data_IF_183780528272
#
_entry.id   IF_183780528272
#
_cell.length_a   1.000
_cell.length_b   1.000
_cell.length_c   1.000
_cell.angle_alpha   90.00
_cell.angle_beta   90.00
_cell.angle_gamma   90.00
#
_symmetry.space_group_name_H-M   'P 1'
#
loop_
_entity.id
_entity.type
_entity.pdbx_description
1 polymer ?
#
# COMPACT_ATOMS: atom_id res chain seq x y z
N UNK A 1 12.94 -11.13 9.11
CA UNK A 1 12.48 -10.61 7.50
C UNK A 1 11.11 -11.20 6.68
N UNK A 2 10.50 -11.03 6.23
CA UNK A 2 9.31 -11.68 5.70
C UNK A 2 9.89 -11.17 4.29
N UNK A 3 9.61 -12.15 3.57
CA UNK A 3 9.71 -12.20 1.95
C UNK A 3 8.59 -12.58 1.26
N UNK A 4 7.90 -11.88 0.35
CA UNK A 4 6.82 -12.16 -0.44
C UNK A 4 7.25 -12.11 -1.82
N UNK A 5 6.91 -13.22 -2.73
CA UNK A 5 7.67 -13.15 -4.04
C UNK A 5 6.50 -13.32 -4.69
N UNK A 6 6.64 -11.93 -5.74
CA UNK A 6 5.25 -12.25 -7.04
C UNK A 6 4.52 -13.53 -7.36
N UNK A 7 5.85 -14.96 -8.01
CA UNK A 7 5.67 -15.68 -8.51
C UNK A 7 4.76 -16.65 -7.36
N UNK A 8 4.81 -16.32 -5.71
CA UNK A 8 3.18 -17.20 -5.16
C UNK A 8 2.05 -16.62 -5.07
N UNK A 9 1.92 -15.63 -6.03
CA UNK A 9 0.49 -15.11 -6.48
C UNK A 9 -0.29 -16.21 -7.34
N UNK A 10 -0.98 -16.89 -7.52
CA UNK A 10 -2.01 -17.05 -8.97
C UNK A 10 -2.14 -16.02 -10.32
N UNK A 11 -2.39 -14.77 -9.71
CA UNK A 11 -2.75 -13.67 -10.27
C UNK A 11 -1.39 -12.38 -10.08
N UNK A 12 -0.37 -12.09 -10.37
CA UNK A 12 0.25 -11.29 -10.11
C UNK A 12 0.19 -9.99 -10.19
N UNK A 13 -1.18 -9.22 -10.43
CA UNK A 13 -2.20 -8.28 -10.97
C UNK A 13 -2.96 -8.01 -10.19
N UNK A 14 -3.42 -9.32 -9.11
CA UNK A 14 -4.45 -8.94 -8.64
C UNK A 14 -4.68 -10.16 -7.15
N UNK A 15 -3.38 -9.81 -6.90
CA UNK A 15 -3.46 -11.29 -5.72
C UNK A 15 -3.21 -10.67 -4.07
N UNK A 16 -3.54 -11.64 -4.00
CA UNK A 16 -3.26 -11.48 -2.01
C UNK A 16 -2.09 -12.58 -1.92
N UNK A 17 -1.33 -11.78 -0.98
CA UNK A 17 -0.70 -12.81 -0.13
C UNK A 17 -0.60 -13.70 0.71
N UNK A 18 -0.32 -14.50 0.80
CA UNK A 18 -0.56 -15.51 2.18
C UNK A 18 0.30 -15.08 3.41
N UNK A 19 -0.65 -14.65 4.35
CA UNK A 19 0.55 -14.01 5.50
C UNK A 19 0.64 -15.20 6.81
N UNK A 20 -0.10 -16.19 6.72
CA UNK A 20 -0.32 -17.27 7.73
C UNK A 20 1.30 -17.87 8.46
N UNK A 21 2.38 -17.66 7.57
CA UNK A 21 3.68 -18.18 7.68
C UNK A 21 4.30 -17.08 8.65
N UNK A 22 3.76 -16.05 8.36
CA UNK A 22 4.35 -15.06 9.28
C UNK A 22 3.41 -14.42 10.57
N UNK A 23 3.35 -15.71 11.31
CA UNK A 23 2.81 -15.87 12.42
C UNK A 23 1.59 -14.81 12.78
N UNK A 24 1.21 -14.09 13.80
CA UNK A 24 -0.58 -13.28 13.69
C UNK A 24 -0.20 -12.02 12.90
N UNK A 25 0.55 -11.61 11.60
CA UNK A 25 0.50 -10.69 10.87
C UNK A 25 -0.64 -10.71 10.06
N UNK A 26 -0.88 -11.69 9.79
CA UNK A 26 -2.51 -11.42 9.16
C UNK A 26 -3.78 -11.20 9.71
N UNK A 27 -3.61 -11.26 11.26
CA UNK A 27 -4.14 -10.21 11.45
C UNK A 27 -4.39 -8.99 11.29
N UNK A 28 -3.30 -8.57 11.81
CA UNK A 28 -3.26 -7.09 11.36
C UNK A 28 -2.99 -6.26 9.87
N UNK A 29 -2.33 -6.79 9.05
CA UNK A 29 -1.79 -6.48 7.93
C UNK A 29 -2.76 -7.43 6.55
N UNK A 30 -2.88 -6.98 5.70
CA UNK A 30 -3.20 -7.19 4.00
C UNK A 30 -2.51 -6.63 3.48
N UNK A 31 -2.10 -8.03 2.46
CA UNK A 31 -1.08 -7.17 1.82
C UNK A 31 -1.37 -7.74 -0.28
N UNK A 32 -1.76 -7.23 -0.58
CA UNK A 32 -2.61 -7.58 -2.08
C UNK A 32 -1.34 -6.52 -3.47
N UNK A 33 -1.72 -7.08 -4.62
CA UNK A 33 -1.61 -6.34 -5.58
C UNK A 33 -2.63 -5.85 -6.28
N UNK A 34 -2.09 -4.67 -7.35
CA UNK A 34 -3.14 -4.16 -8.07
C UNK A 34 -3.90 -2.84 -6.94
N UNK A 35 -5.11 -2.43 -7.49
CA UNK A 35 -6.21 -1.61 -6.65
C UNK A 35 -6.94 -1.84 -5.69
N UNK A 36 -7.25 -1.34 -4.66
CA UNK A 36 -8.38 -1.61 -3.97
C UNK A 36 -9.60 -1.28 -4.57
N UNK A 37 -10.61 -2.69 -5.16
CA UNK A 37 -11.94 -2.24 -5.62
C UNK A 37 -12.85 -2.21 -4.97
N UNK A 38 -12.85 -1.88 -3.33
CA UNK A 38 -14.00 -1.96 -2.17
C UNK A 38 -13.29 -2.64 -0.95
N UNK A 39 -14.56 -2.65 -0.29
CA UNK A 39 -14.12 -2.77 1.25
C UNK A 39 -14.35 -4.43 1.32
N UNK A 40 -13.14 -5.22 2.10
CA UNK A 40 -13.70 -6.18 2.27
C UNK A 40 -13.51 -6.75 3.48
N UNK A 41 -14.62 -7.21 3.93
CA UNK A 41 -15.27 -7.70 5.12
C UNK A 41 -13.58 -8.27 6.12
N UNK A 42 -13.44 -9.37 6.07
CA UNK A 42 -12.53 -10.14 5.95
C UNK A 42 -10.74 -9.04 6.53
N UNK A 43 -10.88 -8.03 5.88
CA UNK A 43 -9.97 -7.22 6.23
C UNK A 43 -10.72 -5.72 7.12
N UNK A 44 -11.67 -5.52 7.73
CA UNK A 44 -12.21 -4.52 8.57
C UNK A 44 -11.28 -3.89 9.31
N UNK A 45 -10.65 -4.86 10.20
CA UNK A 45 -9.98 -4.14 11.48
C UNK A 45 -8.21 -3.78 10.89
N UNK A 46 -7.55 -4.39 9.53
CA UNK A 46 -6.33 -4.56 8.79
C UNK A 46 -5.99 -3.24 8.25
N UNK A 47 -4.57 -3.24 7.94
CA UNK A 47 -3.87 -2.26 7.38
C UNK A 47 -4.30 -3.27 6.05
N UNK A 48 -4.42 -2.40 5.20
CA UNK A 48 -4.90 -2.95 3.98
C UNK A 48 -3.42 -2.06 2.54
N UNK A 49 -2.46 -2.60 2.83
CA UNK A 49 -1.46 -2.17 1.72
C UNK A 49 -1.50 -3.14 0.06
N UNK A 50 -1.68 -2.03 -0.89
CA UNK A 50 -1.77 -2.54 -2.10
C UNK A 50 -0.37 -1.64 -2.82
N UNK A 51 -0.33 -3.05 -3.58
CA UNK A 51 1.00 -2.83 -4.87
C UNK A 51 0.57 -2.61 -5.79
N UNK A 52 0.82 -1.44 -6.89
CA UNK A 52 0.04 -1.53 -8.41
C UNK A 52 1.12 -1.21 -9.16
N UNK A 53 1.28 -1.89 -10.60
CA UNK A 53 1.84 -1.11 -11.73
C UNK A 53 1.56 0.16 -12.04
N UNK A 54 2.01 1.18 -12.37
CA UNK A 54 0.88 2.36 -12.98
C UNK A 54 0.33 2.01 -14.15
N UNK A 55 1.01 1.44 -14.85
CA UNK A 55 0.25 0.84 -15.98
C UNK A 55 -0.80 -0.12 -15.83
N UNK A 56 -1.30 -0.85 -14.82
CA UNK A 56 -2.44 -1.25 -14.66
C UNK A 56 -3.52 -0.26 -14.02
N UNK A 57 -3.11 1.14 -12.75
CA UNK A 57 -3.63 1.64 -12.52
C UNK A 57 -4.01 2.62 -14.10
N UNK A 58 -3.12 2.83 -14.85
CA UNK A 58 -3.84 3.93 -16.08
C UNK A 58 -4.89 3.32 -16.87
N UNK A 59 -5.04 1.92 -16.75
CA UNK A 59 -5.95 1.26 -17.14
C UNK A 59 -7.39 1.29 -16.92
N UNK A 60 -7.34 1.35 -15.69
CA UNK A 60 -8.53 1.33 -15.01
C UNK A 60 -9.57 2.49 -13.99
N UNK A 61 -8.13 3.73 -13.99
CA UNK A 61 -8.39 4.48 -13.86
C UNK A 61 -10.05 5.56 -14.34
N UNK A 62 -10.65 5.19 -15.28
CA UNK A 62 -12.28 5.80 -15.73
C UNK A 62 -13.11 4.34 -14.99
N UNK A 63 -12.58 3.49 -14.29
CA UNK A 63 -13.59 2.34 -14.45
C UNK A 63 -13.76 1.74 -12.48
N UNK A 64 -12.62 1.70 -12.05
CA UNK A 64 -12.40 0.82 -10.79
C UNK A 64 -11.25 1.46 -9.93
N UNK A 65 -10.50 2.69 -10.36
CA UNK A 65 -9.29 3.35 -9.94
C UNK A 65 -9.70 4.78 -10.20
N UNK A 66 -10.67 5.43 -10.28
CA UNK A 66 -11.24 6.38 -10.46
C UNK A 66 -10.56 7.82 -8.95
N UNK A 67 -10.68 6.77 -7.63
CA UNK A 67 -10.09 7.69 -6.74
C UNK A 67 -8.78 7.85 -6.62
N UNK A 68 -7.99 7.10 -7.66
CA UNK A 68 -6.41 7.42 -7.98
C UNK A 68 -5.83 8.27 -8.86
N UNK A 69 -7.13 8.67 -9.81
CA UNK A 69 -6.74 10.00 -10.45
C UNK A 69 -6.02 11.46 -10.72
N UNK A 70 -5.96 11.95 -8.86
CA UNK A 70 -5.97 12.74 -8.73
C UNK A 70 -3.96 12.33 -8.86
N UNK A 71 -3.37 11.89 -8.64
CA UNK A 71 -2.37 11.07 -8.31
C UNK A 71 -1.43 10.99 -9.50
N UNK A 72 -2.41 10.53 -10.36
CA UNK A 72 -1.48 9.98 -11.88
C UNK A 72 -0.58 10.69 -12.93
N UNK A 73 -1.09 12.46 -12.54
CA UNK A 73 -0.15 13.41 -12.88
C UNK A 73 1.47 13.34 -12.64
N UNK A 74 1.18 13.08 -11.55
CA UNK A 74 2.58 13.36 -10.65
C UNK A 74 3.32 11.87 -10.54
N UNK A 75 2.68 10.52 -10.99
CA UNK A 75 2.93 9.50 -10.72
C UNK A 75 4.87 8.98 -12.05
N UNK A 76 5.89 9.52 -11.36
CA UNK A 76 6.89 9.76 -12.62
C UNK A 76 7.04 7.40 -12.24
N UNK A 77 7.03 7.37 -13.82
CA UNK A 77 6.72 6.13 -13.91
C UNK A 77 8.77 5.82 -14.59
N UNK A 78 9.23 5.99 -14.33
CA UNK A 78 10.40 5.88 -15.12
C UNK A 78 11.35 5.66 -13.58
N UNK A 79 10.82 6.50 -12.57
CA UNK A 79 11.48 5.99 -11.39
C UNK A 79 10.82 5.03 -10.40
N UNK A 80 9.29 5.05 -10.59
CA UNK A 80 8.86 4.28 -9.52
C UNK A 80 7.33 3.58 -10.43
N UNK A 81 7.62 2.78 -10.61
CA UNK A 81 7.01 1.51 -12.56
C UNK A 81 5.76 1.04 -11.26
N UNK A 82 6.47 0.95 -9.86
CA UNK A 82 5.17 0.31 -8.46
C UNK A 82 5.13 1.05 -7.32
N UNK A 83 3.82 1.41 -7.39
CA UNK A 83 3.31 2.50 -6.53
C UNK A 83 2.91 1.85 -5.79
N UNK A 84 2.73 2.04 -3.88
CA UNK A 84 2.14 1.39 -2.86
C UNK A 84 1.36 2.19 -2.39
N UNK A 85 0.15 1.93 -1.61
CA UNK A 85 -1.08 2.47 -1.45
C UNK A 85 -1.40 1.43 0.19
N UNK A 86 -1.95 2.59 0.95
CA UNK A 86 -2.66 1.76 2.28
C UNK A 86 -3.63 2.87 2.62
N UNK A 87 -4.48 1.94 3.36
CA UNK A 87 -5.25 2.35 3.88
C UNK A 87 -6.05 1.51 5.07
N UNK A 88 -7.08 1.80 6.00
CA UNK A 88 -7.59 1.06 7.01
C UNK A 88 -8.46 0.25 6.12
N UNK A 89 -9.07 -0.97 6.65
CA UNK A 89 -9.94 -1.86 5.60
C UNK A 89 -11.27 -1.24 6.23
N UNK A 90 -11.69 -0.16 6.89
CA UNK A 90 -12.69 0.18 7.80
C UNK A 90 -13.11 1.31 6.82
N UNK A 91 -11.77 2.10 6.46
CA UNK A 91 -12.31 3.13 5.26
C UNK A 91 -12.63 2.61 4.07
N UNK A 92 -13.49 3.85 3.39
CA UNK A 92 -14.07 3.29 2.11
C UNK A 92 -12.98 3.92 0.87
N UNK A 93 -12.96 3.37 -0.30
CA UNK A 93 -12.58 3.95 -1.61
C UNK A 93 -12.37 5.26 -1.38
N UNK A 94 -13.73 6.13 -1.31
CA UNK A 94 -13.32 7.48 -1.16
C UNK A 94 -12.68 8.08 -0.05
N UNK A 95 -12.38 7.55 1.16
CA UNK A 95 -12.02 8.56 2.51
C UNK A 95 -10.76 8.46 1.77
N UNK A 96 -9.62 8.25 0.75
CA UNK A 96 -8.57 8.67 0.67
C UNK A 96 -7.54 7.34 1.22
N UNK A 97 -6.21 7.53 0.92
CA UNK A 97 -5.48 6.20 1.16
C UNK A 97 -3.67 7.27 0.87
N UNK A 98 -2.92 6.75 1.98
CA UNK A 98 -1.86 7.01 1.84
C UNK A 98 -0.68 6.27 0.39
N UNK A 99 0.14 7.43 -0.28
CA UNK A 99 0.87 6.61 -1.00
C UNK A 99 2.29 6.73 -1.00
N UNK A 100 3.08 6.02 -1.87
CA UNK A 100 4.30 6.22 -2.73
C UNK A 100 4.00 5.78 -4.07
N UNK A 101 4.72 6.96 -4.71
CA UNK A 101 4.54 6.86 -6.11
C UNK A 101 5.45 7.95 -6.96
N UNK A 102 6.74 8.23 -6.38
CA UNK A 102 7.67 8.91 -6.62
C UNK A 102 9.20 7.97 -5.99
N UNK A 103 9.17 7.33 -5.44
CA UNK A 103 10.43 6.68 -4.78
C UNK A 103 10.33 5.22 -5.62
N UNK A 104 11.72 4.65 -6.00
CA UNK A 104 11.67 3.37 -6.60
C UNK A 104 11.73 2.58 -5.66
N UNK A 105 11.71 0.97 -5.75
CA UNK A 105 11.46 -0.08 -4.99
C UNK A 105 11.99 -0.13 -4.19
N UNK A 106 13.36 -0.11 -4.33
CA UNK A 106 14.64 -0.45 -3.34
C UNK A 106 15.08 1.09 -2.39
N UNK A 107 14.39 1.82 -2.79
CA UNK A 107 14.57 2.76 -1.44
C UNK A 107 13.15 2.96 -0.60
N UNK A 108 12.07 2.46 -1.22
CA UNK A 108 11.37 2.77 -0.22
C UNK A 108 11.80 1.41 0.81
N UNK A 109 12.83 -0.02 0.21
CA UNK A 109 13.13 -0.69 1.55
C UNK A 109 13.85 0.02 2.59
N UNK A 110 14.33 1.02 2.27
CA UNK A 110 15.23 1.60 3.19
C UNK A 110 14.34 1.72 4.77
N UNK A 111 13.28 2.14 4.53
CA UNK A 111 12.26 2.31 5.62
C UNK A 111 11.15 1.56 5.63
N UNK A 112 10.45 1.71 6.90
CA UNK A 112 9.28 1.23 7.18
C UNK A 112 8.04 1.73 6.79
N UNK A 113 6.88 1.30 6.46
CA UNK A 113 5.97 2.09 6.28
C UNK A 113 5.61 3.65 7.12
N UNK A 114 5.76 3.32 8.46
CA UNK A 114 5.83 4.98 9.55
C UNK A 114 6.73 6.02 9.18
N UNK A 115 7.81 5.22 8.64
CA UNK A 115 8.91 6.23 8.25
C UNK A 115 8.78 7.07 7.32
N UNK A 116 8.31 6.49 6.39
CA UNK A 116 7.94 6.33 4.78
C UNK A 116 6.16 7.71 5.24
N UNK A 117 5.43 7.32 6.00
CA UNK A 117 4.38 8.11 6.20
C UNK A 117 4.57 9.68 6.63
N UNK A 118 5.76 9.42 8.06
CA UNK A 118 6.47 10.41 8.28
C UNK A 118 6.87 11.24 7.80
N UNK A 119 7.56 11.02 6.44
CA UNK A 119 8.28 12.22 5.66
C UNK A 119 7.66 13.00 4.93
N UNK A 120 6.20 12.14 4.34
CA UNK A 120 5.51 12.67 3.87
C UNK A 120 5.02 13.92 4.41
N UNK A 121 4.60 13.82 5.58
CA UNK A 121 3.81 14.89 6.53
C UNK A 121 4.90 16.08 6.77
N UNK A 122 6.01 16.21 6.68
CA UNK A 122 7.27 17.40 6.41
C UNK A 122 6.92 18.33 5.15
N UNK A 123 6.21 17.59 4.10
CA UNK A 123 5.50 19.11 3.62
C UNK A 123 4.99 18.26 2.07
N UNK A 124 3.85 18.27 2.09
CA UNK A 124 2.27 18.91 1.09
C UNK A 124 0.94 17.94 1.28
N UNK A 125 -0.13 18.75 1.39
CA UNK A 125 -1.54 18.53 1.18
C UNK A 125 -1.45 17.48 1.18
N UNK A 126 -2.85 16.45 2.05
CA UNK A 126 -3.18 15.28 1.83
C UNK A 126 -3.98 14.59 2.62
N UNK A 127 -3.24 14.78 3.57
CA UNK A 127 -3.49 13.69 4.64
C UNK A 127 -4.66 13.81 5.48
N UNK A 128 -5.80 12.56 5.30
CA UNK A 128 -7.24 12.89 5.78
C UNK A 128 -7.02 12.75 7.63
N UNK A 129 -7.68 13.71 8.03
CA UNK A 129 -7.93 13.98 9.60
C UNK A 129 -7.80 12.56 10.17
N UNK A 130 -8.36 11.38 10.03
CA UNK A 130 -8.99 10.74 10.20
C UNK A 130 -7.76 9.68 11.44
N UNK A 131 -6.54 9.70 11.01
CA UNK A 131 -5.78 9.05 11.14
C UNK A 131 -4.98 8.74 12.79
N UNK A 132 -5.10 9.59 13.82
CA UNK A 132 -4.24 9.23 14.68
C UNK A 132 -4.24 8.26 15.28
N UNK A 133 -5.51 7.82 16.09
CA UNK A 133 -5.14 6.80 17.01
C UNK A 133 -5.59 5.10 17.01
N UNK A 134 -5.94 4.63 15.72
CA UNK A 134 -5.58 3.54 14.94
C UNK A 134 -4.18 3.38 14.26
N UNK A 135 -3.99 4.71 13.94
CA UNK A 135 -2.15 4.98 12.98
C UNK A 135 -1.40 4.74 14.45
N UNK A 136 -1.67 5.08 15.67
CA UNK A 136 -1.08 5.01 16.83
C UNK A 136 -0.62 3.06 17.16
N UNK A 137 -1.75 2.42 17.22
CA UNK A 137 -1.91 1.37 17.41
C UNK A 137 -1.00 0.49 16.31
N UNK A 138 -1.32 0.56 15.00
CA UNK A 138 -0.81 -0.03 14.29
C UNK A 138 0.73 0.45 13.78
N UNK A 139 1.04 1.50 13.90
CA UNK A 139 2.27 1.83 14.30
C UNK A 139 3.14 1.33 14.88
N UNK A 140 2.81 0.59 15.88
CA UNK A 140 3.93 -0.15 16.64
C UNK A 140 4.37 -1.49 15.70
N UNK A 141 3.12 -1.84 14.72
CA UNK A 141 3.40 -2.82 13.72
C UNK A 141 4.10 -2.68 12.40
N UNK A 142 3.86 -1.46 12.49
CA UNK A 142 4.22 -0.75 11.05
C UNK A 142 5.35 -0.49 11.26
N UNK A 143 5.73 0.34 12.38
CA UNK A 143 7.58 0.33 12.57
C UNK A 143 8.54 -0.73 12.30
N UNK A 144 7.61 -2.02 12.42
CA UNK A 144 8.06 -3.61 12.20
C UNK A 144 7.92 -4.11 10.46
N UNK A 145 7.47 -3.47 9.85
CA UNK A 145 7.07 -3.91 8.68
C UNK A 145 8.05 -3.49 7.62
N UNK A 146 8.95 -3.52 7.16
CA UNK A 146 9.98 -3.09 5.83
C UNK A 146 9.57 -3.99 4.65
N UNK A 147 9.44 -3.17 3.60
CA UNK A 147 9.44 -3.98 2.62
C UNK A 147 10.89 -4.64 2.29
N UNK A 148 11.32 -5.56 1.62
CA UNK A 148 12.71 -5.43 1.22
C UNK A 148 12.31 -6.43 -0.20
N UNK A 149 12.51 -5.40 -1.01
CA UNK A 149 12.48 -6.49 -2.70
C UNK A 149 14.10 -6.26 -3.23
N UNK A 150 14.51 -7.75 -2.68
CA UNK A 150 15.82 -7.49 -3.50
C UNK A 150 15.34 -8.03 -4.83
N UNK A 151 16.36 -7.24 -5.81
CA UNK A 151 15.98 -7.86 -7.22
C UNK A 151 16.99 -8.74 -6.75
N UNK A 152 16.28 -9.97 -7.91
CA UNK A 152 18.08 -11.19 -8.85
C UNK A 152 18.71 -10.22 -9.34
#
# INVERSE_FOLDING_TARGET
MITLKISDLINPLEGTFCLSEYGDTGKYLSISTGHRKGNKPENYEKLEICLAPKFTIAKNVKLSADYLQPIMGDWNEETAPIGIFWTLGACETSDGYDYLTNKPLNNISSKNLFENWSDLDTGKVGASPYTPDIFKHISGHAKKFMFICKPE
#
